data_IF_115326259173
#
_entry.id   IF_115326259173
#
_cell.length_a   1.000
_cell.length_b   1.000
_cell.length_c   1.000
_cell.angle_alpha   90.00
_cell.angle_beta   90.00
_cell.angle_gamma   90.00
#
_symmetry.space_group_name_H-M   'P 1'
#
loop_
_entity.id
_entity.type
_entity.pdbx_description
1 polymer ?
#
# COMPACT_ATOMS: atom_id res chain seq x y z
N UNK A 1 35.54 49.81 37.11
CA UNK A 1 35.73 48.94 38.46
C UNK A 1 35.92 47.48 38.44
N UNK A 2 36.93 46.93 38.71
CA UNK A 2 37.26 45.43 39.35
C UNK A 2 35.98 44.35 38.89
N UNK A 3 35.97 42.82 38.53
CA UNK A 3 37.45 42.35 38.76
C UNK A 3 37.38 40.80 37.82
N UNK A 4 38.38 40.59 37.78
CA UNK A 4 38.80 38.94 37.99
C UNK A 4 37.85 37.52 38.32
N UNK A 5 38.07 36.62 37.01
CA UNK A 5 39.12 35.48 37.29
C UNK A 5 38.91 34.80 35.77
N UNK A 6 39.85 34.38 36.03
CA UNK A 6 40.60 32.54 35.05
C UNK A 6 41.01 32.18 35.90
N UNK A 7 40.30 30.55 35.64
CA UNK A 7 40.98 29.10 35.93
C UNK A 7 40.42 27.83 35.02
N UNK A 8 40.83 27.09 35.14
CA UNK A 8 41.27 25.62 34.48
C UNK A 8 40.32 24.90 35.37
N UNK A 9 40.23 23.54 35.39
CA UNK A 9 40.20 22.56 35.90
C UNK A 9 40.20 21.31 34.85
N UNK A 10 40.98 19.99 35.34
CA UNK A 10 41.51 18.97 34.21
C UNK A 10 40.60 17.73 35.18
N UNK A 11 40.13 16.75 34.23
CA UNK A 11 40.79 15.47 34.77
C UNK A 11 39.47 14.63 34.20
N UNK A 12 40.27 13.97 32.62
CA UNK A 12 41.50 12.41 32.74
C UNK A 12 41.21 11.57 33.81
N UNK A 13 40.86 10.53 33.22
CA UNK A 13 40.99 9.13 33.68
C UNK A 13 40.18 8.41 32.99
N UNK A 14 40.81 7.31 31.68
CA UNK A 14 41.40 5.79 31.82
C UNK A 14 40.71 5.05 32.07
N UNK A 15 40.47 3.79 31.12
CA UNK A 15 40.86 2.78 31.17
C UNK A 15 40.35 1.59 31.05
N UNK A 16 40.40 0.54 30.56
CA UNK A 16 40.11 -1.06 31.26
C UNK A 16 39.04 -1.60 30.61
N UNK A 17 38.89 -2.74 29.97
CA UNK A 17 39.05 -3.53 29.20
C UNK A 17 38.77 -5.03 29.20
N UNK A 18 39.62 -5.67 28.20
CA UNK A 18 38.87 -7.50 28.29
C UNK A 18 37.96 -8.01 27.79
N UNK A 19 37.59 -8.30 26.41
CA UNK A 19 37.47 -9.97 25.85
C UNK A 19 37.71 -11.07 26.63
N UNK A 20 37.42 -12.31 26.31
CA UNK A 20 35.70 -13.09 25.56
C UNK A 20 35.21 -14.20 26.20
N UNK A 21 34.91 -15.20 26.04
CA UNK A 21 34.88 -16.81 25.80
C UNK A 21 33.32 -16.89 25.59
N UNK A 22 33.19 -17.68 24.36
CA UNK A 22 33.06 -19.22 23.85
C UNK A 22 32.80 -20.20 24.60
N UNK A 23 31.95 -21.18 24.35
CA UNK A 23 31.55 -22.68 24.75
C UNK A 23 30.26 -22.93 23.72
N UNK A 24 31.32 -24.15 23.26
CA UNK A 24 30.38 -25.02 22.07
C UNK A 24 29.69 -26.10 22.67
N UNK A 25 28.51 -26.75 21.70
CA UNK A 25 28.33 -28.12 22.09
C UNK A 25 27.05 -28.61 21.16
N UNK A 26 27.13 -29.71 20.08
CA UNK A 26 27.03 -30.67 19.56
C UNK A 26 25.54 -31.35 19.56
N UNK A 27 25.08 -31.45 18.09
CA UNK A 27 25.02 -32.88 17.75
C UNK A 27 24.38 -33.91 18.54
N UNK A 28 22.64 -34.00 17.96
CA UNK A 28 22.35 -35.29 17.81
C UNK A 28 21.25 -35.70 16.88
N UNK A 29 21.76 -36.15 15.59
CA UNK A 29 20.94 -36.82 15.11
C UNK A 29 21.08 -38.33 15.81
N UNK A 30 19.35 -38.91 15.45
CA UNK A 30 19.14 -40.28 15.42
C UNK A 30 17.71 -40.55 13.82
N UNK A 31 18.73 -41.32 13.16
CA UNK A 31 18.03 -41.88 12.24
C UNK A 31 17.17 -43.44 12.88
N UNK A 32 16.09 -44.04 12.68
CA UNK A 32 16.33 -45.72 12.20
C UNK A 32 15.03 -45.75 11.10
N UNK A 33 15.60 -46.83 11.02
CA UNK A 33 14.97 -47.42 9.42
C UNK A 33 13.57 -48.51 9.36
N UNK A 34 13.31 -48.92 8.31
CA UNK A 34 11.54 -49.44 8.53
C UNK A 34 11.39 -50.65 8.43
N UNK A 35 9.98 -51.31 8.34
CA UNK A 35 9.42 -52.40 8.11
C UNK A 35 8.18 -52.82 7.74
N UNK A 36 8.43 -53.95 6.58
CA UNK A 36 6.98 -54.31 5.95
C UNK A 36 6.13 -54.59 6.77
N UNK A 37 5.15 -55.02 5.38
CA UNK A 37 3.70 -55.63 5.63
C UNK A 37 2.65 -55.68 6.05
N UNK A 38 1.63 -55.38 5.53
CA UNK A 38 0.82 -56.61 4.61
C UNK A 38 -0.75 -56.83 3.86
N UNK A 39 -1.22 -56.99 2.50
CA UNK A 39 -2.33 -56.48 1.82
C UNK A 39 -3.50 -57.33 2.80
N UNK A 40 -4.90 -56.66 2.84
CA UNK A 40 -5.88 -57.42 2.00
C UNK A 40 -6.63 -56.76 1.46
N UNK A 41 -7.17 -57.38 0.32
CA UNK A 41 -8.34 -56.30 -0.51
C UNK A 41 -9.48 -57.43 -0.21
N UNK A 42 -10.74 -56.19 -0.37
CA UNK A 42 -12.32 -56.86 -0.69
C UNK A 42 -13.17 -56.30 -1.74
N UNK A 43 -13.22 -57.02 -2.26
CA UNK A 43 -14.80 -56.54 -3.45
C UNK A 43 -15.72 -56.30 -2.35
N UNK A 44 -16.87 -55.38 -2.61
CA UNK A 44 -17.86 -55.77 -4.12
C UNK A 44 -19.00 -54.35 -3.69
N UNK A 45 -19.71 -53.95 -5.11
CA UNK A 45 -19.86 -52.89 -5.40
C UNK A 45 -21.38 -51.99 -5.84
N UNK A 46 -21.72 -50.92 -6.14
CA UNK A 46 -22.87 -50.48 -7.04
C UNK A 46 -23.78 -50.00 -5.57
N UNK A 47 -23.75 -48.55 -5.74
CA UNK A 47 -25.38 -47.79 -6.20
C UNK A 47 -24.90 -46.44 -6.18
N UNK A 48 -24.67 -45.81 -7.57
CA UNK A 48 -25.68 -44.54 -8.39
C UNK A 48 -25.51 -43.43 -7.63
N UNK A 49 -24.94 -42.71 -7.99
CA UNK A 49 -24.95 -41.42 -8.83
C UNK A 49 -25.52 -40.04 -7.87
N UNK A 50 -24.79 -38.37 -8.21
CA UNK A 50 -23.72 -37.77 -9.00
C UNK A 50 -23.92 -36.30 -8.30
N UNK A 51 -23.24 -36.04 -7.28
CA UNK A 51 -23.46 -34.45 -6.95
C UNK A 51 -21.71 -34.06 -7.39
N UNK A 52 -22.32 -33.56 -8.56
CA UNK A 52 -21.38 -32.79 -9.42
C UNK A 52 -21.82 -30.81 -8.42
N UNK A 53 -20.79 -31.33 -7.06
CA UNK A 53 -20.78 -30.20 -6.68
C UNK A 53 -19.62 -29.53 -7.39
N UNK A 54 -19.87 -28.39 -8.28
CA UNK A 54 -19.26 -27.58 -9.34
C UNK A 54 -18.27 -26.76 -8.42
N UNK A 55 -16.75 -27.26 -8.23
CA UNK A 55 -15.67 -26.48 -8.07
C UNK A 55 -15.99 -25.23 -9.23
N UNK A 56 -16.91 -24.00 -8.35
CA UNK A 56 -16.63 -22.50 -8.65
C UNK A 56 -15.32 -22.57 -8.91
N UNK A 57 -14.72 -22.34 -9.99
CA UNK A 57 -13.17 -21.71 -9.51
C UNK A 57 -13.45 -20.13 -9.52
N UNK A 58 -13.24 -19.87 -7.58
CA UNK A 58 -13.19 -18.76 -7.24
C UNK A 58 -12.16 -18.18 -7.82
N UNK A 59 -12.55 -17.52 -9.00
CA UNK A 59 -11.62 -16.10 -9.44
C UNK A 59 -11.37 -15.15 -8.08
N UNK A 60 -10.06 -14.57 -7.84
CA UNK A 60 -10.43 -13.83 -6.90
C UNK A 60 -10.95 -12.54 -6.89
N UNK A 61 -11.95 -11.89 -6.03
CA UNK A 61 -12.78 -11.72 -5.86
C UNK A 61 -11.83 -9.88 -5.98
N UNK A 62 -12.02 -9.17 -7.45
CA UNK A 62 -11.05 -7.77 -6.88
C UNK A 62 -11.88 -7.02 -6.41
N UNK A 63 -11.57 -5.80 -5.90
CA UNK A 63 -12.06 -4.80 -5.03
C UNK A 63 -12.94 -4.05 -6.13
N UNK A 64 -13.13 -4.11 -7.64
CA UNK A 64 -14.18 -3.76 -8.16
C UNK A 64 -15.30 -4.79 -8.15
N UNK A 65 -15.02 -5.51 -8.09
CA UNK A 65 -16.30 -6.82 -7.68
C UNK A 65 -17.59 -6.28 -6.47
N UNK A 66 -16.76 -5.68 -6.10
CA UNK A 66 -17.75 -5.41 -4.37
C UNK A 66 -18.42 -3.88 -4.73
N UNK A 67 -18.16 -3.57 -5.68
CA UNK A 67 -19.26 -2.36 -5.86
C UNK A 67 -20.01 -2.86 -7.29
N UNK A 68 -21.06 -3.14 -7.68
CA UNK A 68 -21.60 -3.27 -8.23
C UNK A 68 -21.91 -1.83 -9.54
N UNK A 69 -22.03 -1.43 -8.80
CA UNK A 69 -22.49 0.11 -9.22
C UNK A 69 -21.38 1.14 -10.65
N UNK A 70 -20.22 0.50 -10.41
CA UNK A 70 -19.14 0.37 -11.41
C UNK A 70 -19.41 -0.55 -12.69
N UNK A 71 -20.02 -1.41 -12.63
CA UNK A 71 -20.94 -2.04 -14.08
C UNK A 71 -19.60 -3.48 -14.38
N UNK A 72 -19.71 -4.13 -15.00
CA UNK A 72 -19.45 -5.46 -15.76
C UNK A 72 -18.18 -5.12 -16.10
N UNK A 73 -17.80 -4.09 -16.76
CA UNK A 73 -16.70 -3.90 -17.70
C UNK A 73 -15.52 -2.60 -16.80
N UNK A 74 -15.87 -2.43 -15.31
CA UNK A 74 -15.10 -1.71 -14.99
C UNK A 74 -13.69 -1.66 -14.87
N UNK A 75 -12.83 -2.72 -15.52
CA UNK A 75 -11.32 -2.92 -15.39
C UNK A 75 -10.96 -2.07 -16.32
N UNK A 76 -9.83 -1.33 -16.29
CA UNK A 76 -9.16 -0.96 -17.83
C UNK A 76 -8.29 -2.44 -18.46
N UNK A 77 -8.39 -2.18 -19.82
CA UNK A 77 -9.08 -0.99 -20.58
C UNK A 77 -10.17 -0.96 -21.38
N UNK A 78 -10.93 -1.81 -20.76
CA UNK A 78 -12.58 -1.81 -20.93
C UNK A 78 -13.14 -0.99 -20.58
N UNK A 79 -12.79 -0.78 -18.96
CA UNK A 79 -13.68 0.43 -18.03
C UNK A 79 -12.79 1.49 -18.25
N UNK A 80 -13.07 3.04 -17.89
CA UNK A 80 -12.03 3.97 -17.31
C UNK A 80 -11.82 3.67 -16.33
N UNK A 81 -9.93 4.87 -16.01
CA UNK A 81 -9.21 4.76 -15.07
C UNK A 81 -9.86 5.80 -14.02
N UNK A 82 -10.89 6.57 -14.23
CA UNK A 82 -11.18 7.61 -13.33
C UNK A 82 -12.71 6.92 -13.44
N UNK A 83 -12.51 6.88 -11.65
CA UNK A 83 -14.19 6.74 -11.27
C UNK A 83 -15.06 8.00 -10.42
N UNK A 84 -16.19 7.33 -10.34
CA UNK A 84 -17.08 8.93 -10.04
C UNK A 84 -16.99 8.48 -8.42
N UNK A 85 -16.20 9.05 -7.51
CA UNK A 85 -16.41 9.29 -6.38
C UNK A 85 -17.19 9.55 -5.19
N UNK A 86 -18.46 10.19 -5.79
CA UNK A 86 -19.22 10.46 -5.12
C UNK A 86 -20.37 9.07 -5.38
N UNK A 87 -20.36 8.65 -6.38
CA UNK A 87 -20.91 7.29 -6.49
C UNK A 87 -19.89 6.04 -5.97
N UNK A 88 -18.94 5.59 -5.93
CA UNK A 88 -18.20 4.92 -4.92
C UNK A 88 -18.57 5.07 -3.25
N UNK A 89 -17.85 6.34 -3.03
CA UNK A 89 -18.79 6.84 -1.26
C UNK A 89 -19.81 6.30 -1.10
N UNK A 90 -21.49 6.93 -2.31
CA UNK A 90 -22.22 6.27 -1.69
C UNK A 90 -22.90 5.07 -1.77
N UNK A 91 -21.83 4.16 -2.67
CA UNK A 91 -22.43 2.40 -2.50
C UNK A 91 -21.37 1.94 -1.50
N UNK A 92 -20.03 2.30 -1.15
CA UNK A 92 -19.30 1.85 -0.03
C UNK A 92 -20.36 2.03 1.17
N UNK A 93 -20.70 3.01 1.72
CA UNK A 93 -21.64 3.65 2.66
C UNK A 93 -23.00 2.45 3.29
N UNK A 94 -23.48 2.12 1.91
CA UNK A 94 -24.65 1.32 1.84
C UNK A 94 -23.80 0.03 2.30
N UNK A 95 -22.80 -0.51 1.40
CA UNK A 95 -22.46 -2.12 1.70
C UNK A 95 -21.82 -2.24 2.96
N UNK A 96 -21.19 -0.80 3.94
CA UNK A 96 -20.58 -0.85 5.16
C UNK A 96 -21.95 -1.56 6.08
N UNK A 97 -22.80 -0.52 5.61
CA UNK A 97 -23.90 -0.39 6.97
C UNK A 97 -24.87 -2.06 6.89
N UNK A 98 -24.53 -2.67 5.57
CA UNK A 98 -25.00 -3.49 5.34
C UNK A 98 -23.84 -4.85 6.06
N UNK A 99 -22.54 -4.44 6.51
CA UNK A 99 -21.84 -5.06 6.42
C UNK A 99 -21.35 -5.16 8.25
N UNK A 100 -22.05 -4.51 8.97
CA UNK A 100 -21.57 -3.84 9.97
C UNK A 100 -21.61 -5.03 10.95
N UNK A 101 -20.56 -5.42 12.35
CA UNK A 101 -20.50 -6.77 12.68
C UNK A 101 -21.21 -6.15 13.70
N UNK A 102 -22.12 -5.27 14.32
CA UNK A 102 -22.74 -5.17 15.85
C UNK A 102 -24.34 -5.72 15.08
N UNK A 103 -24.43 -5.50 13.89
CA UNK A 103 -25.84 -5.77 13.45
C UNK A 103 -25.89 -7.53 13.42
N UNK A 104 -24.51 -7.94 13.09
CA UNK A 104 -24.30 -9.88 12.93
C UNK A 104 -24.89 -10.43 14.27
N UNK A 105 -25.45 -11.29 13.95
CA UNK A 105 -25.53 -12.69 14.57
C UNK A 105 -24.30 -13.26 15.50
N UNK A 106 -24.07 -13.70 16.55
CA UNK A 106 -22.48 -14.20 17.12
C UNK A 106 -21.84 -14.78 16.48
N UNK A 107 -21.99 -16.10 16.15
CA UNK A 107 -21.93 -17.21 14.93
C UNK A 107 -21.05 -16.21 13.83
N UNK A 108 -21.69 -15.39 13.04
CA UNK A 108 -21.78 -14.39 12.01
C UNK A 108 -20.92 -13.30 12.05
N UNK A 109 -20.58 -12.73 13.46
CA UNK A 109 -19.98 -11.46 13.64
C UNK A 109 -18.54 -11.60 13.05
N UNK A 110 -17.34 -12.32 13.01
CA UNK A 110 -15.95 -12.54 12.25
C UNK A 110 -16.38 -12.46 11.11
N UNK A 111 -17.40 -13.22 10.15
CA UNK A 111 -17.57 -12.74 8.94
C UNK A 111 -17.68 -11.70 8.27
N UNK A 112 -18.75 -11.12 9.30
CA UNK A 112 -19.28 -9.53 9.23
C UNK A 112 -17.99 -8.63 9.40
N UNK A 113 -17.22 -8.70 10.38
CA UNK A 113 -15.87 -8.00 10.22
C UNK A 113 -14.54 -8.63 8.97
N UNK A 114 -14.82 -9.33 9.19
CA UNK A 114 -13.61 -9.84 7.70
C UNK A 114 -14.42 -8.74 6.73
N UNK A 115 -15.95 -8.66 5.80
CA UNK A 115 -16.05 -8.21 5.14
C UNK A 115 -16.24 -7.03 4.77
N UNK A 116 -16.56 -6.10 6.08
CA UNK A 116 -16.15 -5.02 6.65
C UNK A 116 -14.87 -4.53 6.37
N UNK A 117 -13.97 -5.19 7.23
CA UNK A 117 -12.19 -4.85 6.64
C UNK A 117 -12.35 -4.71 4.99
N UNK A 118 -13.01 -6.11 4.16
CA UNK A 118 -12.22 -6.32 3.11
C UNK A 118 -13.14 -5.01 2.07
N UNK A 119 -14.41 -4.33 2.49
CA UNK A 119 -15.06 -3.36 1.80
C UNK A 119 -14.23 -2.28 2.21
N UNK A 120 -13.65 -1.80 3.19
CA UNK A 120 -12.56 -0.37 3.76
C UNK A 120 -11.51 -0.35 2.80
N UNK A 121 -10.88 -1.72 2.70
CA UNK A 121 -9.90 -1.54 1.89
C UNK A 121 -10.33 -1.58 0.43
N UNK A 122 -10.99 -2.31 -0.13
CA UNK A 122 -11.52 -2.16 -1.42
C UNK A 122 -11.74 -0.35 -1.70
N UNK A 123 -12.62 0.22 -1.11
CA UNK A 123 -13.06 1.54 -1.24
C UNK A 123 -11.57 2.56 -0.69
N UNK A 124 -10.68 2.54 0.02
CA UNK A 124 -9.29 3.33 0.12
C UNK A 124 -8.95 3.10 -0.90
N UNK A 125 -8.50 1.39 -1.45
CA UNK A 125 -7.38 2.04 -2.86
C UNK A 125 -8.10 2.20 -3.81
N UNK A 126 -9.58 2.28 -3.89
CA UNK A 126 -9.90 2.58 -5.53
C UNK A 126 -10.40 4.02 -4.77
N UNK A 127 -10.51 4.95 -4.29
CA UNK A 127 -10.77 5.88 -3.86
C UNK A 127 -9.53 6.82 -4.52
N UNK A 128 -7.74 6.61 -3.86
CA UNK A 128 -7.36 7.07 -4.27
C UNK A 128 -6.61 6.90 -5.82
N UNK A 129 -6.04 7.89 -6.33
CA UNK A 129 -6.00 7.77 -7.93
C UNK A 129 -4.44 6.88 -7.88
N UNK A 130 -3.51 7.28 -7.35
CA UNK A 130 -2.33 6.74 -6.81
C UNK A 130 -2.42 4.91 -6.33
N UNK A 131 -3.09 4.65 -5.38
CA UNK A 131 -3.28 3.29 -5.06
C UNK A 131 -4.09 2.36 -6.09
N UNK A 132 -5.23 2.97 -6.38
CA UNK A 132 -5.91 2.35 -7.95
C UNK A 132 -5.02 1.80 -9.37
N UNK A 133 -4.37 2.64 -9.41
CA UNK A 133 -3.13 2.89 -9.93
C UNK A 133 -1.95 1.55 -9.92
N UNK A 134 -1.73 1.77 -8.60
CA UNK A 134 -0.47 0.72 -7.89
C UNK A 134 -1.50 -0.72 -8.26
N UNK A 135 -2.81 -1.14 -7.82
CA UNK A 135 -3.54 -1.74 -7.83
C UNK A 135 -4.02 -2.36 -8.87
N UNK A 136 -3.95 -1.76 -9.81
CA UNK A 136 -4.23 -2.60 -11.93
C UNK A 136 -3.06 -2.95 -12.20
N UNK A 137 -1.58 -2.15 -11.55
CA UNK A 137 -0.17 -2.71 -12.31
C UNK A 137 -0.16 -4.25 -11.47
N UNK A 138 -0.42 -4.29 -10.46
CA UNK A 138 0.06 -5.13 -9.24
C UNK A 138 -1.09 -6.73 -9.97
N UNK A 139 -2.43 -6.28 -10.13
CA UNK A 139 -3.29 -7.24 -10.99
C UNK A 139 -2.78 -7.72 -12.38
N UNK A 140 -1.63 -7.10 -12.80
CA UNK A 140 -1.12 -7.32 -13.97
C UNK A 140 0.22 -7.58 -13.57
N UNK A 141 0.96 -8.39 -12.53
CA UNK A 141 2.13 -8.31 -11.81
C UNK A 141 3.51 -7.47 -11.74
N UNK A 142 2.95 -6.45 -12.00
CA UNK A 142 3.80 -4.92 -12.07
C UNK A 142 3.72 -4.39 -10.56
N UNK A 143 5.07 -4.31 -9.62
CA UNK A 143 4.52 -4.06 -8.09
C UNK A 143 5.14 -2.83 -8.46
N UNK A 144 4.45 -2.00 -8.35
CA UNK A 144 4.88 -0.29 -8.05
C UNK A 144 5.20 0.32 -6.37
N UNK A 145 4.17 -0.52 -5.81
CA UNK A 145 4.62 0.16 -4.27
C UNK A 145 5.24 -0.63 -3.55
N UNK A 146 5.51 -1.74 -3.59
CA UNK A 146 7.12 -2.82 -3.36
C UNK A 146 8.30 -2.33 -3.58
N UNK A 147 8.28 -1.49 -5.04
CA UNK A 147 9.47 -1.23 -5.42
C UNK A 147 9.95 -0.03 -4.84
N UNK A 148 10.83 0.48 -3.86
CA UNK A 148 11.12 1.18 -3.16
C UNK A 148 12.36 1.83 -4.24
N UNK A 149 12.97 0.58 -4.86
CA UNK A 149 13.79 1.35 -5.56
C UNK A 149 13.34 1.94 -7.08
N UNK A 150 12.42 1.65 -6.80
CA UNK A 150 11.75 2.27 -8.47
C UNK A 150 11.95 4.17 -8.61
N UNK A 151 13.00 4.61 -8.39
CA UNK A 151 13.09 6.01 -8.32
C UNK A 151 12.93 6.89 -9.75
N UNK A 152 12.87 7.88 -10.01
CA UNK A 152 12.09 8.27 -10.95
C UNK A 152 13.70 8.66 -11.56
N UNK A 153 13.80 8.22 -12.92
CA UNK A 153 15.05 8.89 -13.86
C UNK A 153 14.72 9.97 -14.72
N UNK A 154 13.93 11.04 -14.12
CA UNK A 154 13.41 11.99 -14.68
C UNK A 154 14.43 13.23 -13.78
N UNK A 155 15.48 14.02 -14.61
CA UNK A 155 15.69 14.77 -13.54
C UNK A 155 15.26 16.05 -13.56
N UNK A 156 14.00 16.60 -14.47
CA UNK A 156 12.98 17.33 -14.46
C UNK A 156 12.20 17.08 -13.10
N UNK A 157 11.69 15.92 -13.28
CA UNK A 157 10.63 16.24 -11.80
C UNK A 157 11.44 15.92 -10.92
N UNK A 158 12.72 15.23 -10.46
CA UNK A 158 13.34 15.48 -9.24
C UNK A 158 13.93 17.02 -9.46
N UNK A 159 13.99 18.18 -9.78
CA UNK A 159 14.05 19.77 -9.21
C UNK A 159 12.91 20.01 -9.29
N UNK A 160 11.83 19.49 -9.69
CA UNK A 160 10.72 20.00 -9.26
C UNK A 160 9.85 19.22 -7.72
N UNK A 161 10.47 18.18 -7.66
CA UNK A 161 10.11 17.67 -6.29
C UNK A 161 10.80 18.62 -4.96
N UNK A 162 12.48 19.02 -5.49
CA UNK A 162 13.51 19.63 -4.61
C UNK A 162 13.29 21.04 -4.46
N UNK A 163 12.79 21.75 -5.60
CA UNK A 163 12.14 23.28 -5.25
C UNK A 163 10.83 23.42 -4.31
N UNK A 164 9.84 22.07 -4.82
CA UNK A 164 8.47 22.19 -3.75
C UNK A 164 8.63 22.20 -2.82
N UNK A 165 9.87 21.02 -2.21
CA UNK A 165 10.42 20.96 -0.53
C UNK A 165 10.81 22.20 0.01
N UNK A 166 11.59 22.77 -0.65
CA UNK A 166 12.33 24.35 -0.27
C UNK A 166 11.07 25.13 -0.01
N UNK A 167 10.16 25.12 -0.93
CA UNK A 167 8.48 26.38 -0.75
C UNK A 167 8.30 25.62 0.46
N UNK A 168 8.18 24.59 0.80
CA UNK A 168 7.48 24.36 1.81
C UNK A 168 8.17 24.20 3.51
N UNK A 169 9.51 24.01 3.18
CA UNK A 169 10.09 24.38 4.60
C UNK A 169 10.26 25.62 4.69
N UNK A 170 10.36 26.94 3.67
CA UNK A 170 10.35 28.01 3.83
C UNK A 170 9.59 28.87 4.59
N UNK A 171 7.91 28.07 4.26
CA UNK A 171 6.92 28.83 4.53
C UNK A 171 6.34 29.03 5.93
N UNK A 172 5.89 30.31 6.05
CA UNK A 172 5.93 30.53 7.64
C UNK A 172 4.49 30.40 8.12
N UNK A 173 3.15 29.96 7.13
CA UNK A 173 1.98 30.25 7.34
C UNK A 173 1.40 29.34 6.32
N UNK A 174 0.31 28.63 6.42
CA UNK A 174 -0.34 27.99 5.76
C UNK A 174 -0.91 28.39 3.86
N UNK A 175 -0.95 29.61 4.47
CA UNK A 175 -1.72 30.46 3.62
C UNK A 175 -0.62 30.70 2.25
N UNK A 176 0.61 30.55 2.78
CA UNK A 176 2.24 30.93 1.41
C UNK A 176 1.63 29.40 0.55
N UNK A 177 1.44 28.09 1.56
CA UNK A 177 1.13 27.04 0.80
C UNK A 177 0.42 26.94 -0.83
N UNK A 178 -0.82 28.12 -0.15
CA UNK A 178 -2.21 27.53 -1.05
C UNK A 178 -1.94 27.97 -2.38
N UNK A 179 -0.54 28.71 -3.06
CA UNK A 179 -0.63 28.17 -4.71
C UNK A 179 -0.11 27.06 -4.69
N UNK A 180 0.65 26.80 -4.06
CA UNK A 180 1.51 25.19 -4.26
C UNK A 180 0.56 24.12 -4.03
N UNK A 181 -0.71 24.09 -3.21
CA UNK A 181 -1.51 23.40 -3.11
C UNK A 181 -2.33 23.03 -4.49
N UNK A 182 -2.77 24.48 -5.24
CA UNK A 182 -3.45 24.13 -6.76
C UNK A 182 -2.45 24.35 -7.82
N UNK A 183 -1.08 24.39 -7.41
CA UNK A 183 -0.39 24.01 -8.53
C UNK A 183 -0.44 22.13 -8.70
N UNK A 184 0.25 21.61 -7.39
CA UNK A 184 0.04 20.41 -7.02
C UNK A 184 -1.59 19.36 -7.50
N UNK A 185 -2.51 19.93 -6.95
CA UNK A 185 -3.55 19.62 -7.61
C UNK A 185 -3.56 19.58 -9.33
N UNK A 186 -3.11 20.62 -9.90
CA UNK A 186 -3.39 20.67 -10.74
C UNK A 186 -2.25 19.35 -11.99
N UNK A 187 -0.95 18.83 -11.29
CA UNK A 187 -0.02 17.89 -11.46
C UNK A 187 -0.85 16.72 -11.41
N UNK A 188 -1.21 16.33 -10.13
CA UNK A 188 -1.66 15.17 -9.78
C UNK A 188 -3.36 14.89 -10.66
N UNK A 189 -3.85 15.69 -11.39
CA UNK A 189 -5.12 16.12 -12.27
C UNK A 189 -4.40 15.65 -14.03
N UNK A 190 -3.43 16.18 -13.92
CA UNK A 190 -2.76 15.62 -15.53
C UNK A 190 -2.03 14.38 -15.36
N UNK A 191 -1.52 13.50 -14.32
CA UNK A 191 -1.16 12.56 -14.07
C UNK A 191 -1.92 11.24 -14.18
N UNK A 192 -3.51 11.54 -13.36
CA UNK A 192 -4.50 11.23 -13.32
C UNK A 192 -4.84 10.80 -15.14
N UNK A 193 -4.58 12.32 -15.62
CA UNK A 193 -5.52 11.88 -17.61
C UNK A 193 -4.18 11.11 -17.75
N UNK A 194 -3.17 11.11 -17.99
CA UNK A 194 -2.03 9.96 -18.61
C UNK A 194 -2.45 8.59 -18.00
N UNK A 195 -2.47 8.54 -16.58
CA UNK A 195 -2.85 6.94 -16.26
C UNK A 195 -3.90 6.57 -17.35
N UNK A 196 -4.87 7.50 -17.67
CA UNK A 196 -6.48 6.92 -17.99
C UNK A 196 -6.17 6.73 -19.50
N UNK A 197 -5.13 7.36 -20.05
CA UNK A 197 -5.01 7.09 -21.70
C UNK A 197 -4.08 5.69 -21.46
N UNK A 198 -3.00 5.63 -20.42
CA UNK A 198 -2.10 4.49 -20.94
C UNK A 198 -3.13 3.09 -20.52
N UNK A 199 -3.56 3.12 -19.54
CA UNK A 199 -4.59 2.22 -19.29
C UNK A 199 -5.77 1.79 -20.09
N UNK A 200 -6.29 3.00 -20.95
CA UNK A 200 -7.25 2.61 -22.12
C UNK A 200 -6.41 2.17 -23.34
N UNK A 201 -5.23 2.69 -23.70
CA UNK A 201 -4.13 1.75 -24.42
C UNK A 201 -3.53 0.58 -24.37
N UNK A 202 -3.88 0.06 -23.09
CA UNK A 202 -2.97 -0.93 -22.62
C UNK A 202 -1.56 -1.26 -21.89
N UNK A 203 -0.89 0.21 -21.98
CA UNK A 203 0.39 0.44 -21.80
C UNK A 203 0.89 0.78 -20.39
N UNK A 204 1.46 -0.69 -20.02
CA UNK A 204 1.61 -0.99 -18.99
C UNK A 204 3.13 -0.45 -18.67
N UNK A 205 3.84 0.02 -19.37
CA UNK A 205 5.05 0.74 -18.90
C UNK A 205 5.13 2.30 -19.02
N UNK A 206 3.87 2.93 -20.35
CA UNK A 206 3.57 4.15 -19.35
C UNK A 206 3.08 4.60 -18.20
N UNK A 207 1.95 3.40 -17.68
CA UNK A 207 1.54 3.32 -16.36
C UNK A 207 2.23 3.20 -15.18
N UNK A 208 3.21 2.14 -15.53
CA UNK A 208 4.25 2.36 -14.21
C UNK A 208 4.88 3.13 -14.29
N UNK A 209 5.23 4.51 -15.10
CA UNK A 209 6.04 5.43 -15.13
C UNK A 209 5.89 6.15 -14.11
N UNK A 210 4.21 6.48 -14.81
CA UNK A 210 3.19 7.73 -14.66
C UNK A 210 2.74 7.29 -12.82
N UNK A 211 2.70 5.80 -12.19
CA UNK A 211 2.26 5.93 -11.18
C UNK A 211 3.22 5.95 -10.06
N UNK A 212 5.13 6.22 -10.42
CA UNK A 212 5.91 6.54 -10.12
C UNK A 212 5.68 8.14 -9.70
N UNK A 213 5.62 9.02 -11.01
CA UNK A 213 4.90 10.66 -10.66
C UNK A 213 4.20 10.64 -10.10
N UNK A 214 3.41 9.78 -9.88
CA UNK A 214 1.85 10.35 -9.32
C UNK A 214 2.23 10.33 -7.80
N UNK A 215 3.08 9.20 -7.37
CA UNK A 215 3.68 9.32 -5.56
C UNK A 215 4.33 10.31 -5.08
N UNK A 216 5.18 11.13 -6.01
CA UNK A 216 5.40 12.21 -5.33
C UNK A 216 4.61 13.38 -5.47
N UNK A 217 3.74 13.52 -6.29
CA UNK A 217 2.71 14.57 -5.99
C UNK A 217 1.76 14.55 -4.84
N UNK A 218 1.50 13.11 -5.38
CA UNK A 218 0.79 12.78 -4.00
C UNK A 218 1.40 12.64 -2.26
N UNK A 219 2.87 12.65 -2.07
CA UNK A 219 4.03 13.08 -0.83
C UNK A 219 3.66 14.46 -0.78
N UNK A 220 3.79 14.96 -1.73
CA UNK A 220 3.45 16.10 -1.74
C UNK A 220 2.73 16.92 -1.58
N UNK A 221 1.16 16.76 -1.57
CA UNK A 221 0.21 16.79 -1.37
C UNK A 221 0.32 16.80 0.33
N UNK A 222 0.23 15.27 0.64
CA UNK A 222 0.42 14.94 2.39
C UNK A 222 1.34 15.73 3.02
N UNK A 223 2.58 16.30 2.66
CA UNK A 223 3.49 17.74 3.24
C UNK A 223 2.75 18.57 3.41
N UNK A 224 2.21 19.59 2.56
CA UNK A 224 1.45 20.79 2.29
C UNK A 224 -0.18 20.16 3.52
N UNK A 225 -0.78 19.27 3.39
CA UNK A 225 -1.58 18.99 4.42
C UNK A 225 -1.30 19.10 6.04
N UNK A 226 -0.29 18.21 5.81
CA UNK A 226 0.39 18.11 7.30
C UNK A 226 1.75 19.53 7.70
N UNK A 227 1.43 20.39 6.71
CA UNK A 227 2.10 21.49 7.52
C UNK A 227 2.16 22.14 8.67
N UNK A 228 2.82 22.13 9.70
CA UNK A 228 2.79 22.53 10.83
C UNK A 228 3.96 23.98 10.75
N UNK A 229 3.26 25.12 11.21
CA UNK A 229 4.49 26.40 11.38
C UNK A 229 5.45 26.14 12.42
N UNK A 230 6.79 26.01 11.86
CA UNK A 230 7.99 25.69 13.09
C UNK A 230 8.36 24.22 13.08
N UNK A 231 7.82 23.32 12.74
CA UNK A 231 8.13 21.77 12.25
C UNK A 231 9.06 21.77 11.26
N UNK A 232 10.45 20.96 11.14
CA UNK A 232 10.73 20.03 10.00
C UNK A 232 9.42 19.16 9.58
N UNK A 233 9.33 19.60 8.08
CA UNK A 233 8.67 18.55 7.38
C UNK A 233 9.65 17.22 7.04
N UNK A 234 9.44 16.08 7.56
CA UNK A 234 9.32 14.92 6.95
C UNK A 234 8.84 14.19 5.80
N UNK A 235 9.51 13.85 4.52
CA UNK A 235 8.57 13.15 3.60
C UNK A 235 9.05 11.66 3.46
N UNK A 236 8.50 10.85 3.67
CA UNK A 236 8.43 9.33 3.58
C UNK A 236 8.70 9.12 2.17
N UNK A 237 9.41 8.31 1.64
CA UNK A 237 9.86 8.38 0.05
C UNK A 237 9.53 6.94 0.16
#
# INVERSE_FOLDING_TARGET
>A
MRATLSALSRNSAALTSRTPLRASAQVSLRTFTPTTARTISTTTPCHESPNVTSRETILPQTHYDLFPSLGPDALPPKGPFALDLSLLRKEFLQLQAKAHPDLAPQEKKRQAEALSSRINEAYKTLQNPLTRAQYLLQMRGIDVAGDETAKVEDPELLMEVLETREIIEEAATEEELQPLKELNERRIAASVGVLEEAFQKDDMEAAKEEAVKLRYWVNIRESVDAFEPGKPVVLIH
#
